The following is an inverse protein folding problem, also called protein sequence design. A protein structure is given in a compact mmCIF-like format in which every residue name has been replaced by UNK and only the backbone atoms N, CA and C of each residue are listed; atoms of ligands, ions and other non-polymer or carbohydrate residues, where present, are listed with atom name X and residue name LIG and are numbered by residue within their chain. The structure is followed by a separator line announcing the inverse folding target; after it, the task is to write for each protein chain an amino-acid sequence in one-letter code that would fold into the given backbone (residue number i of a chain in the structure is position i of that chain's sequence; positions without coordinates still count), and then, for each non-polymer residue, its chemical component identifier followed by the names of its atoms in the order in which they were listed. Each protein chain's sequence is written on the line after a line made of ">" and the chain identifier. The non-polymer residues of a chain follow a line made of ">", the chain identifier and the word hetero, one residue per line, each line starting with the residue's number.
data_IF_879395146299
#
_entry.id   IF_879395146299
#
_cell.length_a   1.000
_cell.length_b   1.000
_cell.length_c   1.000
_cell.angle_alpha   90.00
_cell.angle_beta   90.00
_cell.angle_gamma   90.00
#
_symmetry.space_group_name_H-M   'P 1'
#
loop_
_entity.id
_entity.type
_entity.pdbx_description
1 polymer ?
#
# COMPACT_ATOMS: atom_id res chain seq x y z
N UNK A 1 -26.07 6.56 -3.69
CA UNK A 1 -25.66 7.93 -4.12
C UNK A 1 -24.33 7.63 -5.16
N UNK A 2 -23.30 6.89 -4.21
CA UNK A 2 -21.84 6.42 -5.07
C UNK A 2 -21.97 5.47 -6.20
N UNK A 3 -23.27 4.37 -5.91
CA UNK A 3 -23.29 2.95 -6.95
C UNK A 3 -23.43 3.76 -8.48
N UNK A 4 -24.51 5.45 -8.40
CA UNK A 4 -25.17 5.61 -9.73
C UNK A 4 -24.26 7.00 -10.12
N UNK A 5 -23.41 7.31 -9.54
CA UNK A 5 -22.12 8.43 -10.00
C UNK A 5 -21.00 7.40 -10.84
N UNK A 6 -20.51 5.94 -10.08
CA UNK A 6 -19.85 4.94 -10.87
C UNK A 6 -20.50 4.60 -12.24
N UNK A 7 -21.74 4.16 -12.16
CA UNK A 7 -22.38 3.89 -13.48
C UNK A 7 -22.28 4.87 -14.89
N UNK A 8 -21.98 6.43 -14.57
CA UNK A 8 -21.98 7.46 -15.16
C UNK A 8 -20.65 7.37 -16.31
N UNK A 9 -19.66 6.84 -16.18
CA UNK A 9 -18.23 6.98 -17.20
C UNK A 9 -18.49 5.70 -17.63
N UNK A 10 -19.29 4.26 -17.11
CA UNK A 10 -19.16 3.38 -17.70
C UNK A 10 -20.14 3.43 -19.14
N UNK A 11 -21.22 4.15 -18.59
CA UNK A 11 -22.56 4.10 -19.68
C UNK A 11 -22.04 5.80 -20.97
N UNK A 12 -20.68 5.88 -21.08
CA UNK A 12 -20.51 6.71 -21.92
C UNK A 12 -19.64 5.94 -22.55
N UNK A 13 -18.83 4.87 -22.19
CA UNK A 13 -18.13 3.48 -22.82
C UNK A 13 -19.49 2.62 -23.94
N UNK A 14 -20.32 2.30 -22.94
CA UNK A 14 -21.40 1.35 -23.15
C UNK A 14 -22.35 2.17 -24.18
N UNK A 15 -22.58 3.49 -24.28
CA UNK A 15 -22.98 3.85 -25.32
C UNK A 15 -22.05 4.14 -26.34
N UNK A 16 -20.51 4.12 -26.65
CA UNK A 16 -19.58 4.07 -27.70
C UNK A 16 -20.05 2.46 -28.74
N UNK A 17 -20.49 1.61 -27.74
CA UNK A 17 -20.30 -0.02 -27.89
C UNK A 17 -21.83 -0.43 -28.64
N UNK A 18 -23.06 0.97 -28.64
CA UNK A 18 -24.02 0.70 -28.57
C UNK A 18 -25.05 -0.54 -27.67
N UNK A 19 -23.98 -0.57 -25.98
CA UNK A 19 -24.88 -1.13 -24.72
C UNK A 19 -26.00 -0.12 -24.13
N UNK A 20 -26.60 -0.86 -23.68
CA UNK A 20 -27.57 -0.47 -23.14
C UNK A 20 -27.44 0.16 -21.80
N UNK A 21 -27.46 1.46 -21.14
CA UNK A 21 -26.76 1.94 -20.52
C UNK A 21 -27.12 1.34 -18.66
N UNK A 22 -26.69 0.93 -17.94
CA UNK A 22 -26.83 0.90 -16.10
C UNK A 22 -27.05 1.54 -15.56
N UNK A 23 -27.96 1.42 -14.81
CA UNK A 23 -28.54 2.14 -13.35
C UNK A 23 -27.27 2.78 -12.35
N UNK A 24 -26.85 1.24 -12.10
CA UNK A 24 -25.55 1.26 -10.81
C UNK A 24 -24.66 0.37 -10.76
N UNK A 25 -23.42 0.55 -10.35
CA UNK A 25 -22.36 0.04 -10.48
C UNK A 25 -22.57 -1.67 -10.09
N UNK A 26 -24.03 -1.93 -9.58
CA UNK A 26 -24.16 -3.26 -9.08
C UNK A 26 -24.55 -4.48 -10.42
N UNK A 27 -24.75 -3.57 -11.38
CA UNK A 27 -25.17 -3.89 -12.41
C UNK A 27 -23.91 -3.94 -13.89
N UNK A 28 -22.95 -3.60 -13.52
CA UNK A 28 -21.86 -3.80 -13.64
C UNK A 28 -20.82 -4.87 -13.63
N UNK A 29 -21.23 -5.38 -12.49
CA UNK A 29 -20.61 -6.46 -11.57
C UNK A 29 -20.89 -8.11 -12.44
N UNK A 30 -20.50 -9.04 -12.21
CA UNK A 30 -20.42 -10.35 -13.29
C UNK A 30 -21.54 -10.86 -12.37
N UNK A 31 -22.68 -11.44 -12.97
CA UNK A 31 -23.45 -12.76 -13.05
C UNK A 31 -22.88 -13.70 -12.42
N UNK A 32 -21.71 -14.18 -13.09
CA UNK A 32 -20.99 -15.33 -12.92
C UNK A 32 -19.81 -15.49 -12.04
N UNK A 33 -18.57 -15.01 -12.02
CA UNK A 33 -17.73 -15.09 -11.56
C UNK A 33 -17.21 -13.54 -11.09
N UNK A 34 -16.90 -13.01 -9.86
CA UNK A 34 -16.11 -11.70 -9.28
C UNK A 34 -14.85 -12.18 -8.52
N UNK A 35 -13.70 -12.00 -9.18
CA UNK A 35 -12.64 -11.99 -8.69
C UNK A 35 -11.80 -11.24 -7.68
N UNK A 36 -11.88 -10.81 -6.27
CA UNK A 36 -11.28 -10.08 -5.21
C UNK A 36 -10.01 -10.11 -4.63
N UNK A 37 -9.02 -9.74 -5.26
CA UNK A 37 -7.72 -10.03 -4.88
C UNK A 37 -7.21 -9.76 -3.72
N UNK A 38 -7.79 -10.31 -2.48
CA UNK A 38 -7.16 -9.65 -1.59
C UNK A 38 -7.18 -11.04 -0.67
N UNK A 39 -6.42 -10.98 0.44
CA UNK A 39 -5.89 -12.31 1.01
C UNK A 39 -6.90 -12.54 2.28
N UNK A 40 -7.62 -13.91 2.66
CA UNK A 40 -8.31 -14.43 3.47
C UNK A 40 -8.04 -14.37 4.69
N UNK A 41 -6.80 -14.14 4.63
CA UNK A 41 -6.04 -13.77 5.91
C UNK A 41 -6.07 -12.53 6.45
N UNK A 42 -6.61 -11.51 5.85
CA UNK A 42 -6.53 -9.96 6.01
C UNK A 42 -8.21 -9.58 6.24
N UNK A 43 -8.77 -9.86 5.42
CA UNK A 43 -10.42 -9.88 5.08
C UNK A 43 -10.76 -11.09 5.16
N UNK A 44 -11.81 -11.20 6.14
CA UNK A 44 -12.82 -12.16 6.54
C UNK A 44 -13.83 -12.42 4.88
N UNK A 45 -14.16 -13.18 4.56
CA UNK A 45 -15.15 -13.23 3.73
C UNK A 45 -16.26 -12.98 4.40
N UNK A 46 -17.24 -11.85 3.57
CA UNK A 46 -18.30 -11.66 3.94
C UNK A 46 -19.61 -12.50 4.03
N UNK A 47 -20.23 -13.15 4.94
CA UNK A 47 -21.07 -14.10 5.09
C UNK A 47 -22.60 -14.05 4.06
N UNK A 48 -22.75 -13.06 3.94
CA UNK A 48 -23.68 -12.75 3.05
C UNK A 48 -23.36 -12.06 1.60
N UNK A 49 -22.17 -12.89 1.21
CA UNK A 49 -21.83 -12.92 -0.55
C UNK A 49 -21.92 -13.69 -1.23
N UNK A 50 -22.67 -14.17 -2.21
CA UNK A 50 -23.06 -15.15 -3.28
C UNK A 50 -21.78 -15.67 -3.48
N UNK A 51 -21.58 -16.76 -3.71
CA UNK A 51 -20.53 -17.88 -4.36
C UNK A 51 -19.52 -17.30 -5.39
N UNK A 52 -20.57 -16.96 -6.30
CA UNK A 52 -19.46 -16.06 -7.27
C UNK A 52 -18.80 -14.80 -7.09
N UNK A 53 -18.77 -14.34 -5.63
CA UNK A 53 -17.59 -13.59 -5.05
C UNK A 53 -16.43 -13.94 -4.29
N UNK A 54 -15.61 -14.53 -5.19
CA UNK A 54 -14.51 -15.34 -4.93
C UNK A 54 -13.07 -14.47 -3.98
N UNK A 55 -13.03 -14.33 -3.07
CA UNK A 55 -11.67 -14.16 -2.18
C UNK A 55 -9.94 -14.91 -3.66
N UNK A 56 -9.06 -14.26 -3.63
CA UNK A 56 -8.37 -15.62 -4.59
C UNK A 56 -6.67 -15.11 -3.76
N UNK A 57 -6.84 -13.99 -3.05
CA UNK A 57 -5.64 -13.70 -2.44
C UNK A 57 -5.31 -12.94 -3.61
N UNK A 58 -4.03 -11.79 -2.79
CA UNK A 58 -3.09 -10.82 -4.11
C UNK A 58 -2.57 -10.87 -4.90
N UNK A 59 -2.56 -10.55 -5.84
CA UNK A 59 -2.02 -10.48 -7.02
C UNK A 59 -0.75 -10.03 -7.34
N UNK A 60 0.32 -10.61 -7.37
CA UNK A 60 1.80 -9.41 -7.12
C UNK A 60 2.48 -10.44 -8.23
N UNK A 61 3.48 -9.41 -8.60
CA UNK A 61 4.89 -10.14 -8.87
C UNK A 61 5.95 -11.00 -8.12
N UNK A 62 5.99 -12.30 -8.09
CA UNK A 62 7.22 -12.77 -7.33
C UNK A 62 8.48 -12.36 -7.16
N UNK A 63 8.68 -12.04 -8.55
CA UNK A 63 10.22 -11.54 -9.20
C UNK A 63 10.19 -10.38 -10.13
N UNK A 64 10.98 -9.38 -8.88
CA UNK A 64 11.60 -8.23 -9.73
C UNK A 64 12.93 -8.50 -9.48
N UNK A 65 13.92 -8.38 -10.93
CA UNK A 65 15.30 -8.49 -11.35
C UNK A 65 15.42 -7.21 -10.69
N UNK A 66 15.45 -5.90 -9.79
CA UNK A 66 15.93 -4.82 -9.75
C UNK A 66 17.74 -4.69 -9.33
N UNK A 67 17.95 -4.24 -9.84
CA UNK A 67 19.08 -3.92 -10.20
C UNK A 67 19.56 -1.74 -9.68
N UNK A 68 20.14 -1.84 -7.82
CA UNK A 68 19.63 -0.78 -7.75
C UNK A 68 21.02 0.29 -8.28
N UNK A 69 20.90 1.17 -8.54
CA UNK A 69 22.28 2.32 -8.64
C UNK A 69 23.44 1.75 -7.43
N UNK A 70 24.76 2.74 -7.90
CA UNK A 70 25.50 2.37 -6.68
C UNK A 70 25.23 3.03 -5.39
N UNK A 71 24.90 4.37 -6.01
CA UNK A 71 24.62 5.49 -4.72
C UNK A 71 23.54 4.79 -3.89
N UNK A 72 22.23 4.31 -4.40
CA UNK A 72 20.98 3.74 -3.64
C UNK A 72 21.83 2.13 -2.57
N UNK A 73 22.93 1.62 -3.40
CA UNK A 73 23.29 -0.09 -2.90
C UNK A 73 24.60 0.64 -1.70
N UNK A 74 25.14 1.63 -1.75
CA UNK A 74 25.98 1.99 -1.15
C UNK A 74 25.11 2.57 0.10
N UNK A 75 23.90 3.29 -0.33
CA UNK A 75 23.12 3.69 1.68
C UNK A 75 22.82 2.71 1.87
N UNK A 76 21.87 1.91 1.56
CA UNK A 76 21.80 0.36 2.09
C UNK A 76 22.80 -0.04 3.06
N UNK A 77 23.82 -0.29 2.16
CA UNK A 77 25.34 -0.72 2.97
C UNK A 77 25.55 -0.37 4.50
N UNK A 78 25.47 1.35 4.32
CA UNK A 78 26.20 2.04 4.74
C UNK A 78 26.31 1.96 6.65
N UNK A 79 24.79 1.13 7.34
CA UNK A 79 24.06 0.78 8.20
C UNK A 79 23.26 0.32 8.47
N UNK A 80 22.13 0.47 9.34
CA UNK A 80 21.59 0.25 9.82
C UNK A 80 19.82 0.31 8.50
N UNK A 81 18.44 -0.76 8.89
CA UNK A 81 17.88 -0.44 8.01
C UNK A 81 17.30 0.27 7.98
N UNK A 82 16.85 1.53 6.71
CA UNK A 82 15.86 2.53 7.16
C UNK A 82 14.18 2.28 6.51
N UNK A 83 14.20 3.69 7.54
CA UNK A 83 12.55 3.81 7.02
C UNK A 83 12.31 3.67 5.47
N UNK A 84 11.52 3.48 5.14
CA UNK A 84 10.80 3.24 3.64
C UNK A 84 9.93 4.70 3.79
N UNK A 85 10.00 5.43 3.34
CA UNK A 85 8.60 6.87 3.14
C UNK A 85 8.13 6.77 2.12
N UNK A 86 7.01 5.86 1.32
CA UNK A 86 6.54 5.56 0.31
C UNK A 86 4.91 6.42 -0.16
N UNK A 87 4.79 7.97 -0.05
CA UNK A 87 3.38 8.83 -0.04
C UNK A 87 3.15 8.61 -1.31
N UNK A 88 1.96 8.01 -2.02
CA UNK A 88 1.76 8.27 -3.26
C UNK A 88 0.92 9.47 -3.81
N UNK A 89 0.64 9.83 -5.15
CA UNK A 89 0.57 10.91 -6.04
C UNK A 89 -0.19 12.08 -4.93
N UNK A 90 -1.48 11.45 -4.73
CA UNK A 90 -2.77 11.85 -4.13
C UNK A 90 -2.47 12.49 -2.69
N UNK A 91 -1.36 12.24 -1.84
CA UNK A 91 -1.25 12.98 -0.63
C UNK A 91 -0.82 13.80 -0.32
N UNK A 92 -0.50 15.01 -1.67
CA UNK A 92 -0.53 16.40 -1.59
C UNK A 92 -1.28 17.11 -2.21
N UNK A 93 -2.83 16.44 -1.89
CA UNK A 93 -4.22 17.82 -2.11
C UNK A 93 -4.39 18.37 -0.96
N UNK A 94 -3.93 18.38 -0.11
CA UNK A 94 -4.33 18.96 0.86
C UNK A 94 -3.51 20.06 1.69
N UNK A 95 -2.12 20.17 1.01
CA UNK A 95 -0.36 21.14 1.48
C UNK A 95 0.29 20.11 0.68
N UNK A 96 0.76 21.04 0.60
CA UNK A 96 2.38 21.65 -0.13
C UNK A 96 3.36 19.92 -0.31
N UNK A 97 3.76 19.57 -1.34
CA UNK A 97 4.74 18.51 -1.17
C UNK A 97 5.73 18.66 0.08
N UNK A 98 6.38 20.14 -0.36
CA UNK A 98 7.58 20.46 0.47
C UNK A 98 7.20 20.35 1.92
N UNK A 99 5.75 21.18 2.10
CA UNK A 99 5.55 20.78 4.51
C UNK A 99 5.48 19.67 4.11
N UNK A 100 4.87 18.70 3.66
CA UNK A 100 5.12 17.48 3.84
C UNK A 100 6.32 16.60 4.12
N UNK A 101 7.10 16.80 3.14
CA UNK A 101 8.64 16.18 3.36
C UNK A 101 9.29 17.28 4.07
N UNK A 102 9.16 18.41 4.43
CA UNK A 102 10.01 18.63 5.79
C UNK A 102 9.31 18.31 7.16
N UNK A 103 8.14 17.91 7.37
CA UNK A 103 7.44 17.63 8.54
C UNK A 103 8.23 15.55 8.85
N UNK A 104 8.15 15.06 7.91
CA UNK A 104 9.18 13.50 8.08
C UNK A 104 10.57 13.81 7.83
N UNK A 105 11.23 15.04 7.55
CA UNK A 105 12.37 15.12 7.42
C UNK A 105 13.13 15.23 9.34
N UNK A 106 12.58 16.44 9.24
CA UNK A 106 12.53 16.67 10.94
C UNK A 106 12.40 15.53 11.71
N UNK A 107 11.00 14.81 11.65
CA UNK A 107 10.82 13.37 12.72
C UNK A 107 11.71 12.67 12.34
N UNK A 108 12.54 11.87 11.44
CA UNK A 108 13.58 11.18 11.30
C UNK A 108 14.52 11.87 11.86
N UNK A 109 14.95 12.91 11.89
CA UNK A 109 16.43 13.53 12.14
C UNK A 109 16.02 13.50 13.90
N UNK A 110 14.95 13.90 14.58
CA UNK A 110 14.59 13.72 16.09
C UNK A 110 14.43 11.98 16.18
N UNK A 111 14.27 11.41 15.81
CA UNK A 111 13.98 10.09 15.99
C UNK A 111 14.97 9.21 15.85
N UNK A 112 16.83 10.01 15.33
CA UNK A 112 17.54 9.09 14.37
C UNK A 112 17.66 8.07 13.74
N UNK A 113 16.22 8.22 12.64
CA UNK A 113 16.18 7.49 11.66
C UNK A 113 16.37 7.55 10.27
N UNK A 114 16.90 6.83 9.97
CA UNK A 114 17.65 6.54 8.17
C UNK A 114 16.76 6.54 7.90
N UNK A 115 16.15 6.97 6.49
CA UNK A 115 15.22 6.76 5.62
C UNK A 115 15.39 7.00 4.05
N UNK A 116 14.65 5.99 3.45
CA UNK A 116 14.67 5.99 1.98
C UNK A 116 13.57 6.86 2.12
N UNK A 117 13.15 7.94 0.79
CA UNK A 117 12.08 8.94 0.48
C UNK A 117 11.99 8.73 -0.46
N UNK A 118 10.67 7.45 -1.05
CA UNK A 118 10.50 7.53 -2.77
C UNK A 118 8.83 8.87 -2.50
N UNK A 119 8.97 9.33 -3.67
CA UNK A 119 7.75 10.12 -4.07
C UNK A 119 8.44 11.81 -3.87
N UNK A 120 8.20 12.73 -3.82
CA UNK A 120 8.31 14.31 -3.57
C UNK A 120 9.09 14.86 -4.60
N UNK A 121 8.71 14.17 -6.25
CA UNK A 121 9.00 14.69 -7.83
C UNK A 121 9.50 15.67 -7.39
N UNK A 122 8.48 17.08 -7.30
CA UNK A 122 8.50 18.27 -7.46
C UNK A 122 10.04 18.89 -6.36
N UNK A 123 9.58 18.84 -4.85
CA UNK A 123 10.18 18.92 -3.86
C UNK A 123 11.73 18.88 -4.27
N UNK A 124 11.92 17.17 -4.50
CA UNK A 124 13.30 16.52 -4.41
C UNK A 124 14.66 17.42 -5.14
N UNK A 125 13.66 17.76 -6.39
CA UNK A 125 14.99 18.78 -7.55
C UNK A 125 15.80 19.44 -7.04
N UNK A 126 15.34 19.68 -5.50
CA UNK A 126 16.11 21.42 -5.46
C UNK A 126 16.33 21.55 -3.54
N UNK A 127 15.69 19.87 -2.98
CA UNK A 127 15.61 19.65 -1.61
C UNK A 127 17.22 19.28 -0.80
N UNK A 128 17.90 19.35 0.37
CA UNK A 128 18.94 18.98 -0.04
C UNK A 128 18.53 18.08 1.68
N UNK A 129 18.52 16.67 1.27
CA UNK A 129 18.59 15.63 2.73
C UNK A 129 19.77 15.88 3.00
N UNK A 130 19.38 15.31 4.73
CA UNK A 130 20.83 15.23 5.33
C UNK A 130 21.70 13.93 5.19
N UNK A 131 22.57 13.47 5.39
CA UNK A 131 23.61 11.72 4.59
C UNK A 131 22.88 11.22 5.38
N UNK A 132 22.00 10.72 6.38
CA UNK A 132 21.26 9.77 6.72
C UNK A 132 20.01 9.41 5.94
N UNK A 133 19.76 10.76 4.78
CA UNK A 133 18.19 9.97 3.85
C UNK A 133 18.62 10.19 2.89
N UNK A 134 17.98 9.46 2.06
CA UNK A 134 18.30 9.40 0.51
C UNK A 134 16.70 9.14 -0.22
N UNK A 135 16.67 9.93 -1.28
CA UNK A 135 15.64 10.13 -2.17
C UNK A 135 15.80 8.90 -2.84
N UNK A 136 14.97 8.16 -3.51
CA UNK A 136 14.97 7.31 -4.47
C UNK A 136 14.14 7.31 -5.86
N UNK A 137 14.14 7.31 -7.39
CA UNK A 137 13.09 7.33 -7.74
C UNK A 137 12.15 6.32 -7.98
N UNK A 138 11.76 5.97 -9.32
CA UNK A 138 10.52 4.94 -9.12
C UNK A 138 11.55 3.87 -9.31
N UNK A 139 11.52 2.93 -7.78
CA UNK A 139 11.93 1.54 -7.23
C UNK A 139 10.87 0.51 -6.86
N UNK A 140 10.90 -0.10 -7.71
CA UNK A 140 9.94 -1.41 -7.57
C UNK A 140 9.33 -1.77 -5.55
N UNK A 141 8.58 -1.38 -4.87
CA UNK A 141 8.36 -2.08 -4.07
C UNK A 141 8.18 -3.10 -3.30
N UNK A 142 8.16 -4.01 -4.17
CA UNK A 142 8.57 -5.46 -4.41
C UNK A 142 10.63 -5.98 -3.84
N UNK A 143 11.52 -4.73 -4.63
CA UNK A 143 12.92 -4.81 -3.97
C UNK A 143 12.54 -3.99 -2.56
N UNK A 144 12.20 -2.33 -2.90
CA UNK A 144 12.25 -1.66 -2.02
C UNK A 144 12.11 -1.68 -0.54
N UNK A 145 10.98 -2.18 -0.45
CA UNK A 145 10.24 -3.08 1.05
C UNK A 145 11.39 -3.47 1.67
N UNK A 146 11.93 -4.83 0.95
CA UNK A 146 12.47 -5.49 1.94
C UNK A 146 14.22 -5.03 2.05
N UNK A 147 14.12 -3.57 1.85
CA UNK A 147 15.33 -3.08 2.12
C UNK A 147 15.22 -2.32 3.63
N UNK A 148 14.19 -2.08 3.68
CA UNK A 148 13.65 -1.36 4.96
C UNK A 148 13.25 -2.15 6.05
N UNK A 149 13.45 -1.10 7.34
CA UNK A 149 12.91 -1.58 8.56
C UNK A 149 11.36 -1.73 8.61
N UNK A 150 10.86 -0.40 8.10
CA UNK A 150 9.22 -0.36 8.20
C UNK A 150 9.11 0.41 6.88
N UNK A 151 7.69 0.44 6.61
CA UNK A 151 7.32 1.30 5.94
C UNK A 151 6.26 2.10 6.17
N UNK A 152 6.68 3.75 5.91
CA UNK A 152 5.23 4.67 5.77
C UNK A 152 4.85 4.85 4.59
N UNK A 153 3.37 4.92 4.90
CA UNK A 153 2.80 4.66 3.17
C UNK A 153 1.27 5.38 3.27
N UNK A 154 0.93 5.61 2.11
CA UNK A 154 -0.58 5.99 2.20
C UNK A 154 -1.75 5.04 2.24
N UNK A 155 -1.53 4.23 2.08
CA UNK A 155 -1.97 2.94 1.93
C UNK A 155 -3.34 2.56 0.93
N UNK A 156 -2.77 2.59 -0.24
CA UNK A 156 -3.04 2.60 -1.46
C UNK A 156 -3.00 1.33 -1.64
N UNK A 157 -4.31 0.33 -2.10
CA UNK A 157 -4.24 -0.88 -2.23
C UNK A 157 -3.07 -1.83 -2.88
N UNK A 158 -2.18 -1.46 -3.49
CA UNK A 158 -1.25 -2.31 -4.22
C UNK A 158 0.47 -2.26 -2.73
N UNK A 159 0.05 -0.95 -2.44
CA UNK A 159 1.24 -0.39 -1.60
C UNK A 159 0.84 -1.50 0.10
N UNK A 160 -0.90 -1.23 0.00
CA UNK A 160 -0.84 -2.49 1.63
C UNK A 160 -0.77 -3.64 1.29
N UNK A 161 -0.82 -3.69 -0.02
CA UNK A 161 -0.43 -5.38 -0.72
C UNK A 161 0.90 -5.97 -0.60
N UNK A 162 1.41 -5.26 -0.84
CA UNK A 162 3.18 -5.08 -0.87
C UNK A 162 3.63 -5.27 0.33
N UNK A 163 3.42 -4.44 1.50
CA UNK A 163 3.91 -4.42 3.21
C UNK A 163 3.33 -6.11 3.09
N UNK A 164 2.21 -6.26 3.10
CA UNK A 164 1.93 -7.87 3.60
C UNK A 164 2.27 -9.25 2.97
N UNK A 165 2.89 -9.03 1.53
CA UNK A 165 3.31 -9.84 0.46
C UNK A 165 4.75 -10.02 1.03
N UNK A 166 5.37 -8.96 1.47
CA UNK A 166 6.85 -9.11 1.67
C UNK A 166 6.78 -8.94 3.34
N UNK A 167 6.22 -9.26 4.35
CA UNK A 167 6.40 -9.33 5.47
C UNK A 167 6.65 -8.22 6.03
N UNK A 168 6.52 -6.55 5.67
CA UNK A 168 7.33 -5.64 6.38
C UNK A 168 6.22 -4.99 7.10
N UNK A 169 6.23 -4.62 8.12
CA UNK A 169 5.38 -3.95 9.26
C UNK A 169 5.41 -2.51 8.78
N UNK A 170 3.85 -1.36 9.13
CA UNK A 170 3.81 -0.31 8.58
C UNK A 170 3.61 0.67 9.55
N UNK A 171 3.77 1.85 9.26
CA UNK A 171 3.08 3.21 9.44
C UNK A 171 1.95 3.72 8.44
N UNK A 172 0.55 3.64 8.66
CA UNK A 172 -0.59 3.60 7.88
C UNK A 172 -0.32 5.14 8.05
N UNK A 173 -0.57 6.02 6.90
CA UNK A 173 -0.82 7.62 6.94
C UNK A 173 -1.67 7.68 5.63
N UNK A 174 -3.38 7.15 5.59
CA UNK A 174 -4.13 7.30 4.66
C UNK A 174 -4.81 9.08 4.77
N UNK A 175 -5.20 8.35 3.20
CA UNK A 175 -5.43 10.38 2.52
C UNK A 175 -7.04 10.01 2.27
N UNK A 176 -7.24 9.33 1.68
CA UNK A 176 -8.95 8.70 0.92
C UNK A 176 -9.21 7.78 1.37
N UNK A 177 -10.58 7.97 1.54
CA UNK A 177 -11.44 6.83 2.02
C UNK A 177 -11.58 5.05 2.37
N UNK A 178 -10.89 5.21 0.89
CA UNK A 178 -10.32 3.74 0.85
C UNK A 178 -9.13 3.29 1.27
N UNK A 179 -8.37 3.96 1.45
CA UNK A 179 -7.14 4.07 1.95
C UNK A 179 -7.33 3.68 3.67
N UNK A 180 -8.25 4.30 4.11
CA UNK A 180 -8.05 4.35 5.16
C UNK A 180 -9.44 2.50 5.78
N UNK A 181 -9.90 2.30 5.08
CA UNK A 181 -10.47 0.70 5.18
C UNK A 181 -8.94 -0.28 4.99
N UNK A 182 -8.31 -0.04 4.36
CA UNK A 182 -6.77 -0.83 3.82
C UNK A 182 -6.25 -0.80 5.02
N UNK A 183 -5.84 0.65 5.62
CA UNK A 183 -5.23 1.02 6.89
C UNK A 183 -5.32 0.13 8.10
N UNK A 184 -6.45 0.19 8.01
CA UNK A 184 -7.61 -0.60 9.62
C UNK A 184 -7.27 -2.13 9.36
N UNK A 185 -7.54 -2.16 7.93
CA UNK A 185 -7.21 -3.51 7.64
C UNK A 185 -6.01 -4.29 7.99
N UNK A 186 -4.92 -3.53 8.07
CA UNK A 186 -3.51 -3.66 8.51
C UNK A 186 -3.53 -3.72 10.24
N UNK A 187 -4.01 -2.47 10.34
CA UNK A 187 -4.01 -2.60 11.68
C UNK A 187 -4.52 -3.87 12.60
N UNK A 188 -5.74 -4.20 12.40
CA UNK A 188 -6.66 -5.10 12.65
C UNK A 188 -5.97 -6.21 13.33
N UNK A 189 -5.07 -6.83 11.86
CA UNK A 189 -4.33 -7.90 11.57
C UNK A 189 -2.75 -7.77 12.23
N UNK A 190 -2.42 -6.72 13.49
CA UNK A 190 -1.49 -6.53 14.21
C UNK A 190 -0.06 -6.02 13.21
N UNK A 191 0.46 -5.86 12.10
CA UNK A 191 0.81 -5.77 11.09
C UNK A 191 1.31 -4.02 10.75
N UNK A 192 1.01 -3.29 11.37
CA UNK A 192 0.81 -1.64 11.24
C UNK A 192 -0.18 -1.35 12.32
N UNK A 193 1.07 -0.08 13.04
CA UNK A 193 0.17 1.22 13.53
C UNK A 193 -0.96 1.27 13.51
N UNK A 194 -1.80 2.24 14.65
CA UNK A 194 -3.07 2.78 14.37
C UNK A 194 -2.85 3.61 13.13
N UNK A 195 -3.85 3.88 12.01
CA UNK A 195 -3.56 4.64 11.53
C UNK A 195 -3.54 6.40 11.77
N UNK A 196 -2.61 6.88 10.95
CA UNK A 196 -2.54 8.34 11.41
C UNK A 196 -3.07 9.31 10.00
N UNK A 197 -4.37 9.94 10.49
CA UNK A 197 -4.86 10.46 9.28
C UNK A 197 -4.03 11.81 8.85
N UNK A 198 -4.38 11.79 7.61
CA UNK A 198 -3.83 13.23 6.47
C UNK A 198 -3.74 14.48 7.48
N UNK A 199 -5.24 14.30 7.79
CA UNK A 199 -5.54 15.63 8.46
C UNK A 199 -4.82 16.27 10.22
N UNK A 200 -4.31 14.89 11.01
CA UNK A 200 -3.64 15.05 11.88
C UNK A 200 -2.16 14.57 11.61
N UNK A 201 -1.54 15.04 10.23
CA UNK A 201 -0.16 14.97 10.51
C UNK A 201 0.39 16.07 10.50
N UNK A 202 1.56 16.11 11.51
CA UNK A 202 2.72 17.01 11.80
C UNK A 202 3.63 16.14 12.30
N UNK A 203 4.49 16.95 12.71
CA UNK A 203 6.39 16.75 12.95
C UNK A 203 6.37 15.46 14.36
N UNK A 204 5.04 16.26 15.47
CA UNK A 204 4.88 15.36 16.56
C UNK A 204 4.15 14.47 16.58
N UNK A 205 3.42 14.02 15.40
CA UNK A 205 2.74 12.90 15.16
C UNK A 205 3.28 11.71 14.58
N UNK A 206 4.24 12.23 13.37
CA UNK A 206 5.29 11.48 13.18
C UNK A 206 6.36 10.96 13.81
N UNK A 207 6.56 11.57 14.81
CA UNK A 207 7.74 11.27 15.88
C UNK A 207 6.69 9.90 17.19
N UNK A 208 5.76 10.24 17.05
CA UNK A 208 4.97 9.48 17.94
C UNK A 208 4.93 8.09 17.67
N UNK A 209 4.21 8.10 16.03
CA UNK A 209 3.79 6.70 15.19
C UNK A 209 5.40 6.17 14.83
N UNK A 210 6.59 6.88 14.66
CA UNK A 210 7.95 6.19 14.55
C UNK A 210 8.27 5.72 15.40
N UNK A 211 7.98 5.92 17.07
CA UNK A 211 7.87 5.63 18.74
C UNK A 211 7.28 3.92 18.64
N UNK A 212 5.99 4.49 18.27
CA UNK A 212 5.34 3.35 18.42
C UNK A 212 5.66 2.15 17.84
N UNK A 213 5.81 2.38 16.82
CA UNK A 213 6.49 0.94 15.70
C UNK A 213 7.45 0.65 16.32
N UNK A 214 8.76 1.47 17.05
CA UNK A 214 10.00 0.86 17.63
C UNK A 214 9.29 0.29 18.79
N UNK A 215 8.52 0.60 19.40
CA UNK A 215 8.06 -0.22 20.78
C UNK A 215 7.55 -1.61 20.17
N UNK A 216 6.90 -1.77 19.52
CA UNK A 216 5.98 -2.98 18.96
C UNK A 216 6.68 -3.77 17.72
N UNK A 217 7.68 -3.14 17.26
CA UNK A 217 8.70 -4.02 16.17
C UNK A 217 9.11 -5.54 16.20
N UNK A 218 9.20 -5.78 16.94
CA UNK A 218 9.24 -7.24 17.26
C UNK A 218 8.09 -8.11 17.09
N UNK A 219 7.13 -7.71 17.41
CA UNK A 219 5.74 -8.08 17.64
C UNK A 219 5.15 -8.26 16.04
N UNK A 220 5.24 -6.88 15.11
CA UNK A 220 4.46 -6.44 14.44
C UNK A 220 5.05 -6.96 13.26
N UNK A 221 6.70 -7.26 12.96
CA UNK A 221 7.41 -7.57 12.28
C UNK A 221 7.25 -9.13 11.78
N UNK A 222 7.04 -10.43 13.30
CA UNK A 222 6.34 -11.44 13.38
C UNK A 222 5.51 -11.80 12.66
N UNK A 223 4.09 -10.93 12.80
CA UNK A 223 3.19 -10.93 12.57
C UNK A 223 3.17 -10.96 10.76
N UNK A 224 3.47 -9.85 10.29
CA UNK A 224 3.67 -10.18 8.85
C UNK A 224 4.07 -10.43 8.39
N UNK A 225 5.59 -11.01 8.60
CA UNK A 225 6.15 -12.61 8.33
C UNK A 225 5.17 -14.01 8.59
N UNK A 226 4.38 -13.61 9.55
CA UNK A 226 3.13 -14.89 9.49
C UNK A 226 2.29 -14.88 8.27
N UNK A 227 1.70 -13.75 8.31
CA UNK A 227 1.07 -13.44 7.63
C UNK A 227 1.26 -13.45 6.02
N UNK A 228 2.58 -13.28 5.58
CA UNK A 228 3.66 -13.18 3.98
C UNK A 228 3.24 -14.59 4.02
N UNK A 229 3.51 -15.28 4.79
CA UNK A 229 3.49 -17.08 4.65
C UNK A 229 2.35 -17.41 4.02
N UNK A 230 1.30 -17.16 4.57
CA UNK A 230 -0.03 -17.56 4.90
C UNK A 230 -0.12 -17.08 2.78
N UNK A 231 -0.38 -16.01 2.98
CA UNK A 231 -0.36 -15.44 1.81
C UNK A 231 0.24 -16.26 0.94
N UNK A 232 1.29 -16.33 0.76
CA UNK A 232 1.86 -17.34 -0.70
C UNK A 232 1.29 -18.63 -0.69
N UNK A 233 0.38 -19.46 -0.22
CA UNK A 233 -0.16 -20.23 -0.06
C UNK A 233 -1.81 -20.13 -0.62
N UNK A 234 -2.04 -19.09 -0.91
CA UNK A 234 -3.68 -18.85 -1.22
C UNK A 234 -3.94 -18.56 -2.87
N UNK A 235 -2.68 -19.14 -3.73
CA UNK A 235 -2.83 -19.13 -5.32
C UNK A 235 -2.72 -17.67 -6.10
N UNK A 236 -3.20 -16.77 -5.50
CA UNK A 236 -3.25 -15.46 -6.00
C UNK A 236 -3.65 -15.52 -7.75
N UNK A 237 -3.09 -15.21 -8.57
CA UNK A 237 -2.95 -15.25 -9.87
C UNK A 237 -3.65 -16.72 -10.31
N UNK A 238 -3.13 -17.68 -10.09
CA UNK A 238 -2.88 -18.95 -10.19
C UNK A 238 -4.68 -19.36 -9.74
N UNK A 239 -4.59 -19.13 -8.91
CA UNK A 239 -6.45 -19.50 -8.43
C UNK A 239 -7.34 -18.72 -9.50
N UNK A 240 -6.88 -17.12 -9.89
CA UNK A 240 -7.81 -16.56 -10.39
C UNK A 240 -8.06 -17.03 -12.06
N UNK A 241 -6.73 -17.98 -12.47
CA UNK A 241 -6.80 -18.25 -13.59
C UNK A 241 -7.50 -19.39 -13.79
N UNK A 242 -7.56 -20.40 -12.99
CA UNK A 242 -8.04 -22.11 -12.66
C UNK A 242 -9.16 -21.38 -12.47
N UNK A 243 -10.38 -20.60 -11.92
CA UNK A 243 -11.63 -20.04 -11.60
C UNK A 243 -12.15 -19.32 -13.01
N UNK A 244 -11.60 -18.90 -13.56
CA UNK A 244 -12.01 -18.43 -15.40
C UNK A 244 -11.89 -19.34 -16.24
N UNK A 245 -10.83 -20.71 -15.95
CA UNK A 245 -11.13 -21.42 -17.10
C UNK A 245 -12.31 -22.67 -16.73
N UNK A 246 -12.32 -22.64 -15.46
CA UNK A 246 -14.27 -23.65 -15.11
C UNK A 246 -15.31 -22.90 -15.73
N UNK A 247 -14.79 -21.54 -15.78
CA UNK A 247 -16.38 -20.99 -16.01
C UNK A 247 -16.40 -20.94 -17.92
N UNK A 248 -15.33 -21.40 -18.46
CA UNK A 248 -14.86 -21.22 -20.09
C UNK A 248 -15.58 -22.24 -20.65
N UNK A 249 -15.11 -23.42 -19.57
CA UNK A 249 -15.38 -25.09 -19.82
C UNK A 249 -16.98 -25.05 -20.16
#
# INVERSE_FOLDING_TARGET
>A
MIAKQVAKPYNKIRKVYGQKPVKSADEIMSDRLNLIPISRYVVERNPYWEEKNVLTGYWYDEETEYVPDEKLAEFIASGDKPVILALGAMSFEDRSEKEKLDMFVNAFKKTGSRAIIQGFQKTMRDYVLPETMMACGSVPHSWLFRQGKFVIHHCGFGTSAATLVYGIPSVPVPHVLDQLGFAMQLNNVNVATKPLKAKDLSEETIIAKIKEMHDSYDEMKKNAEMISERIKTEGGVGEAVRLINELIT
#
